data_IF_710353843025
#
_entry.id   IF_710353843025
#
_cell.length_a   1.000
_cell.length_b   1.000
_cell.length_c   1.000
_cell.angle_alpha   90.00
_cell.angle_beta   90.00
_cell.angle_gamma   90.00
#
_symmetry.space_group_name_H-M   'P 1'
#
loop_
_entity.id
_entity.type
_entity.pdbx_description
1 polymer ?
#
# COMPACT_ATOMS: atom_id res chain seq x y z
N UNK A 1 3.55 -7.67 0.90
CA UNK A 1 3.88 -6.25 2.03
C UNK A 1 4.26 -5.31 0.50
N UNK A 2 3.60 -4.04 1.00
CA UNK A 2 4.12 -2.84 0.50
C UNK A 2 4.59 -1.82 1.01
N UNK A 3 5.95 -1.08 0.66
CA UNK A 3 6.17 0.33 1.79
C UNK A 3 5.64 1.47 0.57
N UNK A 4 4.96 2.11 1.49
CA UNK A 4 4.97 3.33 0.22
C UNK A 4 4.96 4.84 1.26
N UNK A 5 5.95 5.55 0.26
CA UNK A 5 6.61 6.89 0.81
C UNK A 5 5.72 8.28 0.56
N UNK A 6 5.38 9.32 1.03
CA UNK A 6 5.21 10.32 0.53
C UNK A 6 6.21 11.33 -0.41
N UNK A 7 5.71 11.70 -1.89
CA UNK A 7 6.57 12.58 -2.47
C UNK A 7 7.05 13.82 -2.10
N UNK A 8 6.68 14.36 -0.87
CA UNK A 8 6.71 15.09 -0.06
C UNK A 8 6.79 15.37 1.17
N UNK A 9 7.05 16.14 2.16
CA UNK A 9 7.01 15.83 3.63
C UNK A 9 5.51 16.25 4.02
N UNK A 10 4.92 15.34 4.20
CA UNK A 10 3.81 15.13 4.46
C UNK A 10 3.72 14.10 5.86
N UNK A 11 2.90 14.81 6.63
CA UNK A 11 2.65 14.74 8.12
C UNK A 11 2.03 13.08 7.91
N UNK A 12 2.00 12.35 9.05
CA UNK A 12 1.58 10.97 8.94
C UNK A 12 -0.07 10.70 9.07
N UNK A 13 -0.55 11.56 9.54
CA UNK A 13 -1.76 11.54 9.44
C UNK A 13 -3.02 11.52 8.61
N UNK A 14 -2.13 11.76 7.53
CA UNK A 14 -2.94 12.05 6.03
C UNK A 14 -2.24 11.09 5.04
N UNK A 15 -1.58 10.06 5.43
CA UNK A 15 -0.99 9.08 4.37
C UNK A 15 -2.28 8.01 4.30
N UNK A 16 -3.25 7.79 5.49
CA UNK A 16 -4.39 6.32 5.30
C UNK A 16 -5.49 7.37 4.28
N UNK A 17 -5.73 8.63 4.65
CA UNK A 17 -6.55 9.22 3.83
C UNK A 17 -6.13 9.31 2.42
N UNK A 18 -4.91 9.25 1.93
CA UNK A 18 -4.75 9.11 0.91
C UNK A 18 -5.05 8.06 0.08
N UNK A 19 -4.47 6.90 0.78
CA UNK A 19 -4.75 5.48 0.27
C UNK A 19 -6.44 4.86 0.57
N UNK A 20 -7.47 5.97 0.79
CA UNK A 20 -8.94 5.21 1.00
C UNK A 20 -9.20 5.27 -0.15
N UNK A 21 -8.86 5.90 -1.42
CA UNK A 21 -9.46 5.52 -2.37
C UNK A 21 -9.49 4.64 -3.88
N UNK A 22 -7.92 4.41 -3.86
CA UNK A 22 -7.32 2.58 -3.57
C UNK A 22 -7.69 1.50 -3.29
N UNK A 23 -8.15 1.61 -2.04
CA UNK A 23 -8.94 0.39 -1.44
C UNK A 23 -10.35 0.83 -1.56
N UNK A 24 -11.16 2.06 -2.01
CA UNK A 24 -12.42 1.85 -2.19
C UNK A 24 -12.43 0.89 -3.65
N UNK A 25 -11.77 0.99 -4.75
CA UNK A 25 -12.27 1.01 -5.99
C UNK A 25 -11.41 -0.63 -6.11
N UNK A 26 -10.62 -1.18 -4.93
CA UNK A 26 -10.22 -2.61 -4.68
C UNK A 26 -11.23 -3.04 -4.33
N UNK A 27 -12.34 -2.34 -3.80
CA UNK A 27 -13.75 -3.29 -2.78
C UNK A 27 -13.15 -4.05 -1.66
N UNK A 28 -12.26 -3.12 -0.83
CA UNK A 28 -12.09 -2.60 0.40
C UNK A 28 -13.25 -2.96 1.37
N UNK A 29 -13.58 -3.29 1.94
CA UNK A 29 -15.01 -3.41 3.44
C UNK A 29 -13.90 -3.29 4.43
N UNK A 30 -14.07 -1.99 4.90
CA UNK A 30 -12.84 -1.13 5.92
C UNK A 30 -13.43 -1.49 7.20
N UNK A 31 -13.12 -2.19 8.10
CA UNK A 31 -13.40 -2.45 9.49
C UNK A 31 -12.72 -1.70 10.56
N UNK A 32 -11.99 -1.07 10.65
CA UNK A 32 -11.29 0.10 11.56
C UNK A 32 -10.55 1.06 10.81
N UNK A 33 -10.62 2.35 10.85
CA UNK A 33 -10.02 3.28 10.52
C UNK A 33 -9.89 4.36 11.47
N UNK A 34 -7.78 4.23 11.92
CA UNK A 34 -7.44 5.20 13.03
C UNK A 34 -6.72 6.38 11.96
N UNK A 35 -6.14 7.11 12.76
CA UNK A 35 -4.90 7.91 11.78
C UNK A 35 -3.66 7.75 11.73
N UNK A 36 -3.55 6.65 12.17
CA UNK A 36 -2.07 5.62 11.67
C UNK A 36 -2.14 4.43 11.55
N UNK A 37 -3.70 3.81 11.43
CA UNK A 37 -3.94 2.37 11.38
C UNK A 37 -5.32 2.14 10.81
N UNK A 38 -5.11 1.47 9.85
CA UNK A 38 -6.54 0.76 8.96
C UNK A 38 -6.29 -0.64 8.69
N UNK A 39 -7.79 -1.42 8.92
CA UNK A 39 -7.72 -2.33 8.78
C UNK A 39 -8.92 -2.40 8.09
N UNK A 40 -9.18 -4.00 6.64
CA UNK A 40 -10.25 -4.20 6.25
C UNK A 40 -10.53 -5.34 5.45
N UNK A 41 -11.00 -6.02 4.83
CA UNK A 41 -11.51 -7.11 4.27
C UNK A 41 -11.11 -7.02 2.51
N UNK A 42 -10.89 -7.29 1.21
CA UNK A 42 -11.53 -7.69 0.27
C UNK A 42 -12.06 -8.94 -0.24
N UNK A 43 -12.58 -9.49 -0.83
CA UNK A 43 -13.41 -10.46 -0.79
C UNK A 43 -13.12 -10.87 -2.41
N UNK A 44 -12.71 -12.01 -2.50
CA UNK A 44 -12.15 -12.11 -4.11
C UNK A 44 -13.10 -13.44 -4.49
N UNK A 45 -14.38 -13.38 -5.15
CA UNK A 45 -14.72 -14.12 -6.03
C UNK A 45 -14.41 -14.79 -7.05
N UNK A 46 -14.88 -15.49 -7.46
CA UNK A 46 -16.20 -16.32 -6.99
C UNK A 46 -15.61 -17.48 -5.80
N UNK A 47 -14.30 -17.58 -5.45
CA UNK A 47 -14.38 -18.80 -4.35
C UNK A 47 -14.73 -17.90 -3.09
N UNK A 48 -14.61 -16.76 -2.62
CA UNK A 48 -15.11 -16.55 -1.61
C UNK A 48 -13.74 -16.17 -0.41
N UNK A 49 -12.90 -15.85 -0.86
CA UNK A 49 -11.55 -15.68 -0.18
C UNK A 49 -11.25 -14.55 0.36
N UNK A 50 -11.03 -14.48 1.76
CA UNK A 50 -11.27 -13.18 2.34
C UNK A 50 -9.73 -12.99 2.76
N UNK A 51 -9.36 -11.77 1.70
CA UNK A 51 -8.16 -11.32 1.73
C UNK A 51 -8.11 -10.05 3.09
N UNK A 52 -7.91 -10.16 4.30
CA UNK A 52 -7.26 -9.05 5.31
C UNK A 52 -6.38 -8.56 4.63
N UNK A 53 -6.63 -6.85 4.73
CA UNK A 53 -5.52 -5.81 4.20
C UNK A 53 -5.28 -4.66 5.74
N UNK A 54 -3.64 -4.05 6.02
CA UNK A 54 -3.83 -3.96 6.99
C UNK A 54 -2.97 -2.66 6.47
N UNK A 55 -3.21 -1.22 6.60
CA UNK A 55 -2.03 -0.41 6.65
C UNK A 55 -1.95 0.64 7.63
N UNK A 56 -0.78 0.72 7.70
CA UNK A 56 0.14 1.09 8.87
C UNK A 56 1.22 2.20 9.03
N UNK A 57 1.06 3.27 9.21
CA UNK A 57 1.86 4.68 9.19
C UNK A 57 3.16 4.61 10.31
N UNK A 58 4.24 4.02 9.90
CA UNK A 58 5.27 3.64 10.95
C UNK A 58 6.37 5.22 10.62
N UNK A 59 6.72 5.66 12.01
CA UNK A 59 7.81 6.09 11.69
C UNK A 59 9.25 6.36 11.42
N UNK A 60 9.61 7.13 10.58
CA UNK A 60 11.13 6.86 10.21
C UNK A 60 11.73 8.15 10.28
N UNK A 61 13.25 8.06 10.31
CA UNK A 61 14.29 8.90 10.23
C UNK A 61 14.08 9.95 9.37
N UNK A 62 13.72 9.39 7.85
CA UNK A 62 13.54 10.31 6.31
C UNK A 62 12.18 10.80 6.23
N UNK A 63 11.20 10.65 7.30
CA UNK A 63 10.02 10.61 7.72
C UNK A 63 9.27 9.78 7.42
N UNK A 64 7.78 10.17 7.72
CA UNK A 64 5.99 8.68 7.80
C UNK A 64 6.32 7.40 6.12
N UNK A 65 6.40 6.64 6.52
CA UNK A 65 6.21 5.45 5.59
C UNK A 65 4.94 4.92 5.91
N UNK A 66 4.00 4.59 4.63
CA UNK A 66 2.78 3.35 5.05
C UNK A 66 3.04 2.33 4.55
N UNK A 67 3.03 1.39 5.61
CA UNK A 67 2.68 0.06 5.33
C UNK A 67 1.28 -0.59 5.16
N UNK A 68 1.61 -1.66 3.70
CA UNK A 68 0.61 -2.47 3.24
C UNK A 68 0.39 -3.81 3.36
N UNK A 69 -0.25 -4.79 4.68
CA UNK A 69 0.00 -5.92 4.27
C UNK A 69 -1.15 -6.81 3.61
N UNK A 70 -1.34 -7.64 2.41
CA UNK A 70 -2.60 -8.60 2.69
C UNK A 70 -2.03 -9.26 3.16
N UNK A 71 -3.15 -10.29 3.93
CA UNK A 71 -2.98 -11.84 4.25
C UNK A 71 -4.08 -12.30 3.91
N UNK A 72 -4.60 -13.71 3.82
CA UNK A 72 -5.28 -14.59 3.49
C UNK A 72 -4.85 -15.76 3.91
N UNK A 73 -6.21 -16.78 3.89
CA UNK A 73 -5.60 -17.88 4.13
C UNK A 73 -5.46 -19.02 3.14
N UNK A 74 -4.99 -18.64 1.92
CA UNK A 74 -4.35 -19.41 0.41
C UNK A 74 -3.75 -19.88 0.61
N UNK A 75 -3.36 -21.20 0.30
CA UNK A 75 -2.26 -21.94 0.15
C UNK A 75 -1.26 -22.28 -0.39
N UNK A 76 0.08 -21.35 -0.05
CA UNK A 76 0.95 -21.33 -0.23
C UNK A 76 1.87 -22.46 -1.52
N UNK A 77 0.95 -23.67 -1.75
CA UNK A 77 1.75 -23.98 -2.87
C UNK A 77 2.01 -23.56 -4.19
N UNK A 78 1.20 -22.90 -4.43
CA UNK A 78 0.98 -21.84 -5.30
C UNK A 78 1.86 -20.63 -5.60
N UNK A 79 2.25 -20.21 -4.67
CA UNK A 79 2.54 -18.78 -3.78
C UNK A 79 1.28 -18.08 -3.92
N UNK A 80 -0.02 -18.31 -3.07
CA UNK A 80 -1.41 -17.70 -3.05
C UNK A 80 -1.69 -16.57 -4.09
N UNK A 81 -2.15 -17.18 -5.16
CA UNK A 81 -2.33 -16.35 -6.65
C UNK A 81 -3.41 -15.34 -6.49
N UNK A 82 -4.18 -15.73 -5.52
CA UNK A 82 -5.77 -14.84 -5.49
C UNK A 82 -4.88 -13.58 -5.30
N UNK A 83 -4.07 -14.20 -3.36
CA UNK A 83 -3.29 -12.38 -2.86
C UNK A 83 -2.57 -12.12 -3.58
N UNK A 84 -2.11 -12.46 -4.46
CA UNK A 84 -0.87 -11.95 -5.45
C UNK A 84 -1.94 -11.07 -6.45
N UNK A 85 -2.77 -11.50 -7.06
CA UNK A 85 -3.52 -10.96 -8.09
C UNK A 85 -4.13 -9.65 -7.40
N UNK A 86 -4.87 -9.78 -6.20
CA UNK A 86 -5.54 -8.31 -5.13
C UNK A 86 -4.32 -7.26 -4.97
N UNK A 87 -3.02 -7.63 -4.62
CA UNK A 87 -1.43 -7.10 -4.63
C UNK A 87 -1.48 -6.61 -5.68
N UNK A 88 -1.23 -6.81 -6.41
CA UNK A 88 -0.98 -6.52 -8.03
C UNK A 88 -2.29 -5.73 -8.61
N UNK A 89 -3.45 -5.71 -8.51
CA UNK A 89 -4.47 -4.65 -8.71
C UNK A 89 -4.22 -3.28 -7.62
N UNK A 90 -3.75 -3.56 -6.30
CA UNK A 90 -3.66 -2.42 -5.44
C UNK A 90 -2.44 -1.69 -6.09
N UNK A 91 -1.38 -2.09 -6.57
CA UNK A 91 -0.27 -1.27 -7.06
C UNK A 91 -0.31 -0.70 -8.00
N UNK A 92 -1.75 -1.22 -9.07
CA UNK A 92 -2.21 -0.58 -10.42
C UNK A 92 -3.36 0.22 -10.19
N UNK A 93 -3.58 0.49 -9.40
CA UNK A 93 -4.49 1.64 -8.35
C UNK A 93 -3.55 2.72 -7.75
N UNK A 94 -2.86 2.91 -7.37
CA UNK A 94 -1.97 3.81 -6.84
C UNK A 94 -1.47 4.86 -7.73
N UNK A 95 -0.89 4.63 -8.51
CA UNK A 95 -0.61 6.12 -9.45
C UNK A 95 -1.56 6.87 -9.49
N UNK A 96 -3.57 6.41 -10.29
CA UNK A 96 -3.88 7.09 -10.08
C UNK A 96 -4.70 7.67 -9.35
N UNK A 97 -5.38 6.77 -8.02
CA UNK A 97 -6.06 7.11 -7.16
C UNK A 97 -5.04 7.14 -5.51
N UNK A 98 -3.73 7.25 -5.30
CA UNK A 98 -2.70 8.02 -4.75
C UNK A 98 -1.28 8.30 -5.47
N UNK A 99 -1.09 8.98 -5.78
CA UNK A 99 -0.01 9.60 -6.86
C UNK A 99 0.89 9.71 -6.15
N UNK A 100 0.83 10.83 -4.85
CA UNK A 100 1.44 10.81 -4.10
C UNK A 100 1.95 10.40 -3.01
N UNK A 101 2.07 8.72 -3.26
CA UNK A 101 2.42 7.97 -2.62
C UNK A 101 3.22 6.88 -3.36
N UNK A 102 4.49 6.51 -3.35
CA UNK A 102 5.26 6.34 -4.14
C UNK A 102 5.99 4.94 -3.58
N UNK A 103 5.86 3.95 -4.44
CA UNK A 103 5.89 2.39 -4.08
C UNK A 103 7.43 2.24 -3.92
N UNK A 104 7.96 1.52 -2.46
CA UNK A 104 9.42 2.16 -2.36
C UNK A 104 10.06 0.53 -2.14
N UNK A 105 8.91 -0.81 -1.46
CA UNK A 105 9.30 -1.71 -1.21
C UNK A 105 7.92 -2.68 -1.84
N UNK A 106 8.57 -4.29 -1.86
CA UNK A 106 7.63 -4.96 -2.25
C UNK A 106 7.96 -6.72 -2.01
N UNK A 107 7.45 -6.83 -1.11
CA UNK A 107 8.04 -7.91 -0.11
C UNK A 107 8.10 -9.63 -0.60
N UNK A 108 6.77 -9.79 -1.69
CA UNK A 108 7.08 -11.07 -2.22
C UNK A 108 7.93 -11.51 -3.66
N UNK A 109 8.96 -10.53 -3.85
CA UNK A 109 9.96 -11.44 -4.73
C UNK A 109 11.06 -10.20 -4.90
N UNK A 110 11.45 -9.07 -4.68
CA UNK A 110 12.18 -8.13 -5.62
C UNK A 110 13.30 -7.97 -4.61
N UNK A 111 13.23 -8.08 -3.55
CA UNK A 111 13.89 -7.28 -2.45
C UNK A 111 13.26 -5.29 -2.41
N UNK A 112 14.54 -4.76 -1.89
CA UNK A 112 13.46 -3.37 -2.14
C UNK A 112 14.10 -2.49 -3.58
N UNK A 113 13.21 -1.77 -4.06
CA UNK A 113 12.93 -1.33 -5.28
C UNK A 113 14.36 -0.06 -5.14
N UNK A 114 14.70 -0.35 -6.36
CA UNK A 114 16.12 1.23 -6.00
C UNK A 114 15.44 2.24 -5.95
N UNK A 115 15.77 2.72 -5.04
CA UNK A 115 14.88 4.29 -4.32
C UNK A 115 15.60 5.27 -5.92
N UNK A 116 13.97 6.09 -6.34
CA UNK A 116 14.20 6.96 -7.51
C UNK A 116 15.38 8.01 -6.91
N UNK A 117 16.39 8.32 -7.40
CA UNK A 117 17.00 9.46 -6.68
C UNK A 117 15.95 10.38 -7.32
N UNK A 118 15.31 11.28 -5.49
CA UNK A 118 14.61 12.63 -6.06
C UNK A 118 15.27 13.33 -6.49
N UNK A 119 15.04 14.13 -8.03
CA UNK A 119 15.58 14.84 -8.77
C UNK A 119 15.40 16.03 -7.92
N UNK A 120 17.03 16.94 -8.15
CA UNK A 120 16.95 18.08 -7.00
C UNK A 120 16.18 18.92 -7.75
N UNK A 121 15.31 19.94 -6.82
CA UNK A 121 14.49 21.07 -7.98
C UNK A 121 15.81 21.88 -8.21
N UNK A 122 15.84 22.54 -8.91
CA UNK A 122 16.72 23.25 -9.43
C UNK A 122 17.06 24.79 -8.98
N UNK A 123 17.92 25.18 -7.61
CA UNK A 123 17.41 26.10 -6.94
C UNK A 123 18.24 26.98 -7.92
N UNK A 124 17.18 28.02 -8.24
CA UNK A 124 17.28 29.25 -9.57
C UNK A 124 17.98 30.36 -8.35
N UNK A 125 19.69 30.44 -8.81
CA UNK A 125 19.97 31.72 -8.18
C UNK A 125 20.15 33.19 -8.87
#
# INVERSE_FOLDING_TARGET
MLVLKPSDQTSGDTLIPRLLPALALLGTEIDNQGSHHLSGVVRVPPQGLVIQLFADVQPQADGPELDVVLMSGEAMTKGAPQTLQALANLIELLPEHAAELELTFRSDRDGPLPRRERTPIPVRG
#
